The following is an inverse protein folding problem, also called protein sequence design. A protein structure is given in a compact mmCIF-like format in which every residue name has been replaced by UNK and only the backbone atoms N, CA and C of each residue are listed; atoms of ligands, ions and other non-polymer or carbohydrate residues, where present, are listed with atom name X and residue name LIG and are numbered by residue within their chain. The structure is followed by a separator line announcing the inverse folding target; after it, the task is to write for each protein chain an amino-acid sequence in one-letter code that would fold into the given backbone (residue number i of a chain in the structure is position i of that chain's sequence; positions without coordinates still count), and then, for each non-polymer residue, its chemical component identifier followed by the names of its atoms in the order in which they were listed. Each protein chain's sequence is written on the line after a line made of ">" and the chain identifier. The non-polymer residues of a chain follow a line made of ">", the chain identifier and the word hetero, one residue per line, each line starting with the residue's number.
data_IF_840696125165
#
_entry.id   IF_840696125165
#
_cell.length_a   1.000
_cell.length_b   1.000
_cell.length_c   1.000
_cell.angle_alpha   90.00
_cell.angle_beta   90.00
_cell.angle_gamma   90.00
#
_symmetry.space_group_name_H-M   'P 1'
#
loop_
_entity.id
_entity.type
_entity.pdbx_description
1 polymer ?
#
# COMPACT_ATOMS: atom_id res chain seq x y z
N UNK A 1 16.59 4.91 1.97
CA UNK A 1 15.55 4.77 2.42
C UNK A 1 15.55 5.95 3.69
N UNK A 2 14.95 7.00 3.54
CA UNK A 2 15.28 8.10 4.88
C UNK A 2 14.21 8.47 5.96
N UNK A 3 14.14 8.71 6.80
CA UNK A 3 12.95 8.90 8.21
C UNK A 3 13.24 10.22 8.51
N UNK A 4 12.62 11.14 8.20
CA UNK A 4 12.77 12.23 9.63
C UNK A 4 11.45 12.29 10.04
N UNK A 5 11.05 12.48 11.39
CA UNK A 5 10.06 12.84 12.16
C UNK A 5 8.77 11.91 11.88
N UNK A 6 8.61 10.41 11.77
CA UNK A 6 7.91 10.13 11.31
C UNK A 6 7.53 9.90 9.80
N UNK A 7 8.34 10.40 8.99
CA UNK A 7 8.13 10.52 7.54
C UNK A 7 9.16 9.53 6.70
N UNK A 8 8.63 8.65 6.23
CA UNK A 8 9.54 7.47 5.49
C UNK A 8 9.78 8.12 4.25
N UNK A 9 10.96 8.34 3.39
CA UNK A 9 10.98 8.85 2.16
C UNK A 9 11.78 7.54 1.62
N UNK A 10 11.48 7.04 0.31
CA UNK A 10 12.06 6.20 -0.24
C UNK A 10 11.79 6.22 -1.96
N UNK A 11 13.11 5.97 -2.20
CA UNK A 11 13.81 6.29 -3.29
C UNK A 11 14.44 5.05 -3.76
N UNK A 12 14.19 5.49 -5.59
CA UNK A 12 14.44 3.86 -6.60
C UNK A 12 14.19 4.30 -7.88
N UNK A 13 15.65 3.45 -8.54
CA UNK A 13 15.24 3.69 -9.91
C UNK A 13 14.97 2.07 -10.42
N UNK A 14 14.05 1.69 -11.35
CA UNK A 14 14.04 0.53 -12.50
C UNK A 14 13.46 -0.15 -11.66
N UNK A 15 12.55 0.02 -10.50
CA UNK A 15 11.46 -0.81 -10.06
C UNK A 15 10.39 -0.99 -11.05
N UNK A 16 10.06 -2.41 -10.36
CA UNK A 16 8.23 -2.45 -11.33
C UNK A 16 7.15 -2.24 -10.15
N UNK A 17 5.82 -1.57 -10.70
CA UNK A 17 4.83 -1.51 -9.88
C UNK A 17 4.67 -2.01 -8.73
N UNK A 18 4.72 -3.16 -8.90
CA UNK A 18 4.49 -4.20 -7.86
C UNK A 18 5.49 -4.62 -6.81
N UNK A 19 6.82 -4.67 -7.10
CA UNK A 19 8.10 -4.38 -6.11
C UNK A 19 8.04 -2.93 -5.26
N UNK A 20 7.33 -1.85 -6.14
CA UNK A 20 7.41 -0.72 -5.62
C UNK A 20 6.34 -0.88 -4.32
N UNK A 21 5.08 -1.32 -4.60
CA UNK A 21 4.09 -0.43 -4.07
C UNK A 21 4.31 -2.07 -2.93
N UNK A 22 5.07 -3.43 -3.02
CA UNK A 22 4.89 -4.04 -1.61
C UNK A 22 5.78 -3.37 -0.76
N UNK A 23 7.16 -2.58 -0.97
CA UNK A 23 8.08 -1.58 -0.24
C UNK A 23 7.28 -0.68 0.44
N UNK A 24 6.32 -0.16 -0.42
CA UNK A 24 5.70 1.12 0.33
C UNK A 24 4.77 0.55 1.68
N UNK A 25 3.96 -0.74 1.22
CA UNK A 25 3.23 -1.11 2.05
C UNK A 25 3.92 -1.46 3.56
N UNK A 26 5.06 -2.37 3.30
CA UNK A 26 6.19 -3.06 4.43
C UNK A 26 6.25 -1.81 5.14
N UNK A 27 7.08 -0.61 4.44
CA UNK A 27 7.41 0.52 5.15
C UNK A 27 6.00 1.13 6.27
N UNK A 28 5.14 1.65 5.86
CA UNK A 28 4.21 2.16 6.23
C UNK A 28 3.43 1.37 7.58
N UNK A 29 3.55 0.18 7.27
CA UNK A 29 3.35 -0.94 8.55
C UNK A 29 4.25 -0.64 9.92
N UNK A 30 5.28 -0.01 9.21
CA UNK A 30 6.06 -0.17 10.93
C UNK A 30 5.52 1.22 11.66
N UNK A 31 5.92 0.99 13.09
CA UNK A 31 5.61 1.54 14.13
C UNK A 31 6.17 2.60 14.09
N UNK A 32 5.56 3.78 14.47
CA UNK A 32 6.18 5.15 14.35
C UNK A 32 6.57 6.06 13.25
N UNK A 33 6.26 5.22 11.55
CA UNK A 33 5.70 5.67 10.29
C UNK A 33 4.32 6.33 10.21
N UNK A 34 4.31 7.52 10.38
CA UNK A 34 3.29 8.46 10.01
C UNK A 34 2.54 8.52 8.44
N UNK A 35 3.54 8.48 7.75
CA UNK A 35 3.38 8.74 6.12
C UNK A 35 4.79 8.08 5.42
N UNK A 36 4.29 7.50 4.02
CA UNK A 36 5.62 7.07 3.74
C UNK A 36 5.38 8.17 1.89
N UNK A 37 6.46 8.81 1.66
CA UNK A 37 6.52 9.33 0.59
C UNK A 37 7.29 8.10 -0.37
N UNK A 38 6.90 8.45 -1.81
CA UNK A 38 7.51 7.74 -2.69
C UNK A 38 7.81 8.53 -3.91
N UNK A 39 8.91 8.37 -3.79
CA UNK A 39 10.47 8.86 -4.93
C UNK A 39 10.58 7.75 -6.14
N UNK A 40 9.85 6.47 -6.11
CA UNK A 40 11.19 5.34 -6.50
C UNK A 40 9.75 5.73 -8.20
N UNK A 41 11.00 5.78 -9.18
CA UNK A 41 10.48 5.67 -10.78
C UNK A 41 10.25 4.47 -11.12
N UNK A 42 9.58 4.13 -11.84
CA UNK A 42 8.79 2.66 -12.27
C UNK A 42 9.46 2.69 -13.32
N UNK A 43 9.84 1.52 -14.27
CA UNK A 43 10.44 1.11 -15.20
C UNK A 43 9.09 0.67 -16.50
N UNK A 44 7.77 0.87 -16.00
CA UNK A 44 6.54 0.19 -16.60
C UNK A 44 5.45 1.06 -15.69
N UNK A 45 4.65 1.88 -16.50
CA UNK A 45 3.18 2.01 -15.31
C UNK A 45 2.26 1.37 -15.74
N UNK A 46 1.83 0.56 -14.59
CA UNK A 46 1.19 -0.46 -14.24
C UNK A 46 -0.16 0.28 -13.31
N UNK A 47 -1.44 -0.31 -13.37
CA UNK A 47 -2.45 0.92 -12.34
C UNK A 47 -1.89 0.49 -11.20
N UNK A 48 -2.12 1.71 -10.70
CA UNK A 48 -1.70 1.66 -9.21
C UNK A 48 -2.85 1.15 -7.83
N UNK A 49 -2.30 0.29 -7.00
CA UNK A 49 -3.19 -0.30 -6.50
C UNK A 49 -3.46 0.51 -5.11
N UNK A 50 -4.81 0.54 -4.93
CA UNK A 50 -5.23 1.46 -3.76
C UNK A 50 -5.15 0.72 -2.23
N UNK A 51 -4.38 1.57 -1.92
CA UNK A 51 -4.02 1.64 -0.43
C UNK A 51 -4.73 1.96 0.79
N UNK A 52 -5.28 0.87 1.67
CA UNK A 52 -6.45 1.41 2.53
C UNK A 52 -5.92 0.77 3.61
N UNK A 53 -5.12 1.68 4.93
CA UNK A 53 -5.51 2.11 6.43
C UNK A 53 -6.51 1.18 7.24
N UNK A 54 -6.65 -0.08 7.75
CA UNK A 54 -7.40 -0.87 8.59
C UNK A 54 -7.17 0.20 9.68
N UNK A 55 -8.92 0.22 10.26
CA UNK A 55 -8.88 0.93 11.46
C UNK A 55 -9.68 -0.18 12.34
N UNK A 56 -9.77 -0.10 13.89
CA UNK A 56 -9.99 -0.40 14.36
C UNK A 56 -11.71 -0.81 14.56
N UNK A 57 -12.10 -2.41 14.62
CA UNK A 57 -13.24 -2.46 14.39
C UNK A 57 -13.99 -2.61 12.29
N UNK A 58 -12.51 -2.67 11.55
CA UNK A 58 -12.83 -2.97 10.51
C UNK A 58 -12.97 -4.43 10.27
N UNK A 59 -13.80 -4.94 9.08
CA UNK A 59 -13.62 -6.35 8.90
C UNK A 59 -13.19 -6.20 7.22
N UNK A 60 -12.85 -7.48 6.85
CA UNK A 60 -12.45 -7.63 5.27
C UNK A 60 -13.36 -7.61 4.53
N UNK A 61 -14.59 -8.27 5.07
CA UNK A 61 -15.60 -7.62 4.35
C UNK A 61 -16.34 -6.25 3.98
N UNK A 62 -16.31 -5.49 5.51
CA UNK A 62 -16.87 -4.69 5.33
C UNK A 62 -16.25 -3.17 4.31
N UNK A 63 -13.85 -3.27 4.42
CA UNK A 63 -13.93 -2.78 3.61
C UNK A 63 -13.70 -3.08 2.32
N UNK A 64 -14.20 -4.60 2.22
CA UNK A 64 -14.22 -5.01 0.26
C UNK A 64 -15.53 -4.06 -0.25
N UNK A 65 -16.61 -3.84 0.52
CA UNK A 65 -17.72 -2.68 0.64
C UNK A 65 -17.04 -1.84 0.29
N UNK A 66 -16.43 -1.24 0.60
CA UNK A 66 -16.33 0.29 0.52
C UNK A 66 -14.96 0.49 -0.28
N UNK A 67 -13.84 -0.26 -0.75
CA UNK A 67 -13.22 -0.37 -1.72
C UNK A 67 -14.05 -0.78 -3.30
N UNK A 68 -14.68 -1.97 -3.32
CA UNK A 68 -15.01 -2.65 -4.51
C UNK A 68 -16.98 -2.58 -4.45
N UNK A 69 -17.24 -2.05 -3.63
CA UNK A 69 -18.76 -1.98 -3.85
C UNK A 69 -19.31 -3.07 -2.82
N UNK A 70 -18.37 -4.79 -3.04
CA UNK A 70 -19.15 -5.74 -3.03
C UNK A 70 -18.32 -6.24 -1.89
N UNK A 71 -18.90 -6.82 -0.26
CA UNK A 71 -18.42 -7.03 0.71
C UNK A 71 -17.85 -8.58 0.32
N UNK A 72 -18.33 -9.05 -0.70
CA UNK A 72 -17.71 -10.56 -0.91
C UNK A 72 -15.81 -10.96 -1.94
N UNK A 73 -16.00 -9.65 -2.04
CA UNK A 73 -14.58 -9.51 -3.24
C UNK A 73 -13.57 -9.62 -1.76
N UNK A 74 -13.88 -9.56 -0.82
CA UNK A 74 -12.74 -9.28 0.60
C UNK A 74 -11.06 -10.46 0.15
N UNK A 75 -11.77 -11.45 -1.05
CA UNK A 75 -10.51 -12.68 -0.91
C UNK A 75 -9.54 -11.79 -1.90
N UNK A 76 -10.01 -10.94 -2.75
CA UNK A 76 -8.98 -9.71 -3.52
C UNK A 76 -8.35 -8.95 -2.98
N UNK A 77 -8.78 -8.66 -1.49
CA UNK A 77 -7.66 -7.50 -0.34
C UNK A 77 -6.27 -8.46 -0.08
N UNK A 78 -6.14 -10.15 -0.31
CA UNK A 78 -5.47 -10.67 0.18
C UNK A 78 -4.64 -10.74 -1.16
N UNK A 79 -4.69 -10.30 -2.10
CA UNK A 79 -3.85 -10.73 -3.38
C UNK A 79 -4.32 -12.27 -4.17
N UNK A 80 -4.78 -12.94 -4.25
CA UNK A 80 -5.14 -14.56 -4.59
C UNK A 80 -4.67 -14.62 -5.49
N UNK A 81 -3.32 -14.33 -5.92
CA UNK A 81 -2.98 -14.55 -7.55
C UNK A 81 -1.64 -16.35 -7.36
#
# INVERSE_FOLDING_TARGET
>A
MQVTDGKATVTGDGLSQEAKEKILIAIGNISGIGSVEDQVKTSAPAAESQFYTVKSGDTLSAISKQVYGNANLYNKIFGSE
#
